data_IF_862526671445
#
_entry.id   IF_862526671445
#
_cell.length_a   1.000
_cell.length_b   1.000
_cell.length_c   1.000
_cell.angle_alpha   90.00
_cell.angle_beta   90.00
_cell.angle_gamma   90.00
#
_symmetry.space_group_name_H-M   'P 1'
#
loop_
_entity.id
_entity.type
_entity.pdbx_description
1 polymer ?
#
# COMPACT_ATOMS: atom_id res chain seq x y z
N UNK A 1 -14.71 8.35 -12.91
CA UNK A 1 -14.32 6.98 -12.55
C UNK A 1 -13.72 7.01 -11.15
N UNK A 2 -13.24 5.79 -10.38
CA UNK A 2 -13.10 5.88 -8.78
C UNK A 2 -11.88 6.75 -8.60
N UNK A 3 -11.62 7.06 -7.81
CA UNK A 3 -10.50 8.11 -6.88
C UNK A 3 -9.56 6.81 -6.94
N UNK A 4 -7.99 7.55 -7.26
CA UNK A 4 -6.80 6.58 -6.45
C UNK A 4 -6.38 7.37 -4.93
N UNK A 5 -6.29 6.47 -4.63
CA UNK A 5 -6.01 6.92 -3.33
C UNK A 5 -4.59 6.33 -3.10
N UNK A 6 -3.69 7.10 -2.57
CA UNK A 6 -2.07 6.57 -1.96
C UNK A 6 -2.36 6.52 -0.53
N UNK A 7 -1.74 5.40 0.15
CA UNK A 7 -1.20 5.19 1.97
C UNK A 7 -0.24 4.57 2.46
N UNK A 8 0.87 5.55 2.77
CA UNK A 8 2.07 4.67 3.14
C UNK A 8 2.35 5.52 4.14
N UNK A 9 3.14 4.58 4.93
CA UNK A 9 4.20 4.69 6.12
C UNK A 9 5.41 4.95 5.67
N UNK A 10 5.94 6.25 5.98
CA UNK A 10 7.59 6.61 5.72
C UNK A 10 8.54 7.03 6.92
N UNK A 11 9.54 6.80 7.00
CA UNK A 11 10.58 7.02 8.12
C UNK A 11 10.46 8.76 8.18
N UNK A 12 10.69 9.28 9.11
CA UNK A 12 11.03 10.78 8.99
C UNK A 12 12.17 11.71 7.81
N UNK A 13 13.02 10.59 7.72
CA UNK A 13 14.04 10.75 6.87
C UNK A 13 14.05 9.81 5.35
N UNK A 14 12.44 10.06 4.97
CA UNK A 14 12.00 9.80 3.92
C UNK A 14 11.89 8.33 3.06
N UNK A 15 12.39 7.05 4.14
CA UNK A 15 12.40 6.10 3.25
C UNK A 15 11.07 5.11 3.62
N UNK A 16 10.90 4.07 2.64
CA UNK A 16 9.18 3.59 2.98
C UNK A 16 9.83 2.33 3.02
N UNK A 17 11.02 1.81 3.20
CA UNK A 17 11.72 0.27 3.31
C UNK A 17 13.15 0.59 3.88
N UNK A 18 13.20 -0.28 4.95
CA UNK A 18 14.90 -0.70 5.08
C UNK A 18 15.96 -1.18 4.02
N UNK A 19 16.95 -1.02 4.58
CA UNK A 19 17.72 -1.69 3.61
C UNK A 19 17.95 -3.03 3.49
N UNK A 20 18.40 -3.41 2.83
CA UNK A 20 18.59 -5.37 2.51
C UNK A 20 17.85 -5.77 2.51
N UNK A 21 16.22 -5.57 1.68
CA UNK A 21 15.20 -6.59 2.17
C UNK A 21 15.48 -7.80 1.48
N UNK A 22 14.31 -8.45 2.33
CA UNK A 22 14.56 -10.17 1.43
C UNK A 22 13.48 -10.73 2.17
N UNK A 23 13.60 -12.05 1.57
CA UNK A 23 12.38 -13.10 1.96
C UNK A 23 11.67 -13.07 3.91
N UNK A 24 12.83 -13.46 4.43
CA UNK A 24 13.00 -13.23 5.54
C UNK A 24 12.33 -11.53 6.33
N UNK A 25 12.88 -10.99 5.84
CA UNK A 25 12.94 -9.31 6.11
C UNK A 25 12.07 -8.45 4.81
N UNK A 26 11.43 -8.72 4.21
CA UNK A 26 10.72 -7.91 3.14
C UNK A 26 10.98 -6.31 3.24
N UNK A 27 10.63 -5.73 4.57
CA UNK A 27 10.92 -4.62 4.75
C UNK A 27 12.13 -3.93 4.86
N UNK A 28 12.84 -4.60 4.60
CA UNK A 28 14.32 -4.45 5.10
C UNK A 28 14.81 -4.09 6.59
N UNK A 29 15.98 -3.92 6.94
CA UNK A 29 16.28 -3.63 8.35
C UNK A 29 15.60 -2.85 8.93
N UNK A 30 15.22 -2.91 9.84
CA UNK A 30 14.12 -2.23 10.62
C UNK A 30 13.16 -1.66 9.79
N UNK A 31 12.57 -1.71 8.48
CA UNK A 31 11.49 -1.21 8.16
C UNK A 31 10.17 -1.92 8.82
N UNK A 32 9.83 -2.70 9.86
CA UNK A 32 8.98 -2.36 10.78
C UNK A 32 8.50 -2.01 11.35
N UNK A 33 9.84 -0.77 11.95
CA UNK A 33 9.33 0.25 12.75
C UNK A 33 8.67 1.24 12.11
N UNK A 34 8.17 1.18 10.86
CA UNK A 34 7.47 2.36 10.31
C UNK A 34 6.14 1.60 10.36
N UNK A 35 5.51 0.58 10.80
CA UNK A 35 4.25 0.17 10.87
C UNK A 35 4.59 -0.24 12.01
N UNK A 36 4.91 0.18 13.13
CA UNK A 36 4.58 -0.05 14.77
C UNK A 36 3.42 0.67 15.43
N UNK A 37 2.51 1.78 14.73
CA UNK A 37 1.91 2.62 14.97
C UNK A 37 0.30 1.90 14.55
N UNK A 38 0.76 0.96 13.40
CA UNK A 38 -0.65 0.77 13.12
C UNK A 38 -0.74 -0.69 13.55
N UNK A 39 0.55 -1.44 13.65
CA UNK A 39 0.04 -2.99 14.31
C UNK A 39 -0.43 -2.71 15.54
N UNK A 40 -0.44 -1.61 16.66
CA UNK A 40 -1.59 -1.34 17.81
C UNK A 40 -2.70 -1.60 17.49
N UNK A 41 -3.45 -0.61 16.56
CA UNK A 41 -4.47 0.06 16.23
C UNK A 41 -5.91 -1.82 16.54
N UNK A 42 -7.08 -1.27 16.57
CA UNK A 42 -7.96 -1.85 17.21
C UNK A 42 -8.25 -2.21 15.41
N UNK A 43 -8.51 -1.09 14.48
CA UNK A 43 -9.01 -1.36 13.26
C UNK A 43 -8.04 -2.81 12.29
N UNK A 44 -6.60 -2.02 13.01
CA UNK A 44 -5.96 -3.51 11.68
C UNK A 44 -6.00 -4.39 12.05
N UNK A 45 -5.87 -4.66 13.69
CA UNK A 45 -6.40 -5.71 14.56
C UNK A 45 -7.25 -6.83 14.00
N UNK A 46 -8.81 -6.16 13.85
CA UNK A 46 -9.93 -6.45 13.40
C UNK A 46 -9.48 -7.13 12.19
N UNK A 47 -9.28 -6.10 10.91
CA UNK A 47 -9.12 -6.28 9.84
C UNK A 47 -8.36 -7.21 9.14
N UNK A 48 -6.98 -7.95 10.46
CA UNK A 48 -6.27 -9.60 10.41
C UNK A 48 -6.72 -10.23 11.10
N UNK A 49 -8.13 -10.50 11.38
CA UNK A 49 -8.23 -11.42 12.17
C UNK A 49 -8.44 -11.53 13.75
N UNK A 50 -7.92 -10.64 14.39
CA UNK A 50 -7.29 -9.93 15.20
C UNK A 50 -8.28 -9.33 16.65
N UNK A 51 -8.38 -9.89 17.72
CA UNK A 51 -9.42 -8.95 18.59
C UNK A 51 -8.02 -7.51 19.31
N UNK A 52 -9.12 -6.68 20.45
CA UNK A 52 -8.33 -5.86 21.19
C UNK A 52 -7.36 -4.79 20.34
N UNK A 53 -6.24 -4.15 20.75
CA UNK A 53 -5.84 -2.54 20.57
C UNK A 53 -6.62 -1.72 20.77
N UNK A 54 -5.52 -0.44 20.54
CA UNK A 54 -6.03 0.94 20.39
C UNK A 54 -7.31 1.59 19.50
N UNK A 55 -7.89 2.17 20.33
CA UNK A 55 -9.30 2.90 19.51
C UNK A 55 -8.47 4.15 19.51
N UNK A 56 -9.11 5.32 18.73
CA UNK A 56 -9.43 7.01 18.66
C UNK A 56 -9.15 7.71 17.29
N UNK A 57 -8.32 8.52 17.31
CA UNK A 57 -8.64 8.71 15.79
C UNK A 57 -7.72 8.22 14.95
N UNK A 58 -6.56 7.69 15.18
CA UNK A 58 -5.42 6.95 14.05
C UNK A 58 -6.71 5.06 13.92
N UNK A 59 -6.91 4.86 14.74
CA UNK A 59 -7.57 3.46 14.20
C UNK A 59 -9.27 3.70 13.76
N UNK A 60 -9.55 5.35 13.74
CA UNK A 60 -11.07 5.55 13.39
C UNK A 60 -10.33 5.56 11.69
N UNK A 61 -9.16 6.57 11.57
CA UNK A 61 -8.59 6.86 9.93
C UNK A 61 -8.38 5.42 9.25
N UNK A 62 -8.10 4.55 9.65
CA UNK A 62 -7.09 3.35 9.43
C UNK A 62 -9.08 2.93 8.65
N UNK A 63 -10.05 2.52 9.82
CA UNK A 63 -10.96 1.89 9.66
C UNK A 63 -11.79 2.76 8.55
N UNK A 64 -11.91 3.97 8.37
CA UNK A 64 -12.48 4.81 7.40
C UNK A 64 -11.45 4.56 5.65
N UNK A 65 -10.54 4.14 6.48
CA UNK A 65 -10.02 4.15 5.21
C UNK A 65 -9.98 2.72 4.14
N UNK A 66 -9.79 1.71 5.03
CA UNK A 66 -10.18 0.52 4.64
C UNK A 66 -11.19 0.10 3.88
N UNK A 67 -12.62 0.92 4.90
CA UNK A 67 -13.83 0.84 4.35
C UNK A 67 -14.16 1.70 3.31
N UNK A 68 -13.06 2.43 2.26
CA UNK A 68 -13.52 3.58 1.26
C UNK A 68 -12.83 3.07 0.08
N UNK A 69 -12.26 1.62 0.03
CA UNK A 69 -11.64 0.88 -1.18
C UNK A 69 -12.40 0.06 -1.63
N UNK A 70 -12.27 0.06 -3.02
CA UNK A 70 -13.09 -1.33 -3.64
C UNK A 70 -12.45 -2.09 -4.51
N UNK A 71 -11.01 -1.71 -4.76
CA UNK A 71 -10.10 -2.43 -5.56
C UNK A 71 -8.79 -2.39 -4.53
N UNK A 72 -7.44 -2.86 -4.49
CA UNK A 72 -6.18 -2.66 -3.88
C UNK A 72 -5.34 -2.78 -5.15
N UNK A 73 -3.93 -1.94 -5.34
CA UNK A 73 -2.96 -2.43 -6.42
C UNK A 73 -1.66 -2.29 -5.71
N UNK A 74 -0.50 -3.72 -5.64
CA UNK A 74 0.41 -3.56 -5.13
C UNK A 74 1.43 -4.57 -5.60
N UNK A 75 2.58 -4.59 -5.25
CA UNK A 75 3.23 -4.58 -6.57
C UNK A 75 3.97 -6.20 -6.27
N UNK A 76 4.62 -7.09 -6.79
CA UNK A 76 5.14 -8.12 -6.70
C UNK A 76 5.71 -8.75 -5.30
N UNK A 77 6.26 -8.00 -5.10
CA UNK A 77 7.33 -7.87 -3.68
C UNK A 77 6.17 -7.52 -2.52
N UNK A 78 5.37 -6.81 -2.52
CA UNK A 78 4.24 -6.85 -1.42
C UNK A 78 3.39 -8.40 -1.54
N UNK A 79 3.09 -8.98 -2.68
CA UNK A 79 2.37 -10.00 -2.61
C UNK A 79 3.43 -11.28 -1.94
N UNK A 80 4.19 -11.73 -2.29
CA UNK A 80 4.93 -12.85 -2.24
C UNK A 80 6.96 -12.57 -1.72
N UNK A 81 7.29 -11.52 -1.60
CA UNK A 81 8.43 -11.19 -1.46
C UNK A 81 9.21 -11.21 -2.93
N UNK A 82 8.86 -12.23 -3.50
CA UNK A 82 9.89 -12.71 -4.55
C UNK A 82 9.74 -12.05 -5.47
N UNK A 83 10.69 -11.82 -6.84
CA UNK A 83 10.73 -10.89 -7.77
C UNK A 83 10.62 -11.94 -9.44
N UNK A 84 11.23 -12.80 -8.95
CA UNK A 84 11.79 -13.78 -10.27
C UNK A 84 10.90 -14.18 -10.77
N UNK A 85 10.75 -15.43 -11.68
CA UNK A 85 9.58 -16.48 -12.01
C UNK A 85 9.04 -17.26 -10.78
N UNK A 86 8.09 -17.83 -11.17
CA UNK A 86 6.88 -17.97 -9.78
C UNK A 86 7.18 -19.45 -9.21
N UNK A 87 7.93 -20.03 -10.00
CA UNK A 87 8.55 -21.62 -9.74
C UNK A 87 9.76 -21.27 -8.77
N UNK A 88 10.08 -19.92 -9.13
CA UNK A 88 11.70 -19.99 -7.89
C UNK A 88 11.15 -19.48 -6.88
N UNK A 89 9.74 -19.23 -6.34
CA UNK A 89 9.27 -18.09 -5.73
C UNK A 89 8.62 -19.33 -4.45
N UNK A 90 9.27 -18.94 -3.35
CA UNK A 90 8.95 -20.37 -2.10
C UNK A 90 7.25 -19.56 -1.53
N UNK A 91 7.16 -18.56 -1.90
CA UNK A 91 5.73 -17.92 -1.06
C UNK A 91 5.22 -17.60 -2.74
N UNK A 92 4.92 -18.14 -3.60
CA UNK A 92 4.38 -18.12 -4.88
C UNK A 92 3.11 -17.94 -4.64
N UNK A 93 2.46 -19.05 -3.75
CA UNK A 93 1.09 -18.54 -2.91
C UNK A 93 0.42 -17.39 -2.37
N UNK A 94 1.74 -16.26 -2.28
CA UNK A 94 1.52 -15.25 -1.45
C UNK A 94 1.41 -15.78 0.06
N UNK A 95 1.84 -14.31 0.93
CA UNK A 95 2.25 -14.61 2.95
C UNK A 95 0.81 -14.21 3.38
N UNK A 96 -0.06 -14.12 2.90
CA UNK A 96 -1.28 -13.14 3.03
C UNK A 96 -2.70 -14.49 3.60
N UNK A 97 -2.04 -15.67 3.20
CA UNK A 97 -2.98 -16.19 4.04
C UNK A 97 -4.34 -17.12 2.91
N UNK A 98 -5.29 -17.62 4.05
CA UNK A 98 -6.29 -18.05 3.27
C UNK A 98 -7.46 -17.51 3.23
N UNK A 99 -7.49 -16.31 4.17
CA UNK A 99 -8.68 -15.29 4.26
C UNK A 99 -7.58 -13.79 4.35
N UNK A 100 -7.18 -13.13 3.46
CA UNK A 100 -6.28 -12.05 3.03
C UNK A 100 -7.38 -10.64 3.40
N UNK A 101 -6.95 -9.70 4.19
CA UNK A 101 -7.79 -8.75 4.53
C UNK A 101 -7.86 -7.77 3.58
N UNK A 102 -8.40 -7.78 2.79
CA UNK A 102 -8.80 -6.85 1.56
C UNK A 102 -9.83 -7.09 1.54
N UNK A 103 -10.64 -8.57 1.16
CA UNK A 103 -12.05 -8.63 0.74
C UNK A 103 -12.50 -7.66 -0.46
N UNK A 104 -11.76 -7.54 -0.91
CA UNK A 104 -12.05 -7.11 -2.54
C UNK A 104 -10.73 -7.39 -3.63
N UNK A 105 -11.13 -7.13 -5.11
CA UNK A 105 -10.12 -7.60 -6.10
C UNK A 105 -8.68 -7.14 -5.92
N UNK A 106 -7.48 -7.57 -6.10
CA UNK A 106 -6.56 -7.03 -5.43
C UNK A 106 -5.60 -7.29 -7.05
N UNK A 107 -4.99 -6.35 -7.43
CA UNK A 107 -4.33 -5.55 -8.50
C UNK A 107 -2.81 -6.29 -8.47
N UNK A 108 -2.23 -7.15 -8.67
CA UNK A 108 -0.75 -7.77 -8.86
C UNK A 108 0.05 -7.00 -9.62
N UNK A 109 0.81 -6.16 -9.47
CA UNK A 109 1.62 -5.64 -10.64
C UNK A 109 2.97 -6.59 -10.76
N UNK A 110 3.57 -7.25 -11.93
CA UNK A 110 4.47 -8.19 -12.07
C UNK A 110 4.83 -8.23 -13.44
N UNK A 111 5.98 -8.78 -13.28
CA UNK A 111 6.86 -9.31 -14.96
C UNK A 111 6.55 -10.54 -15.30
N UNK A 112 5.61 -11.35 -14.73
CA UNK A 112 5.68 -12.90 -14.72
C UNK A 112 4.23 -12.88 -14.97
N UNK A 113 3.64 -13.45 -15.85
CA UNK A 113 2.04 -14.03 -15.71
C UNK A 113 1.99 -14.97 -14.81
N UNK A 114 0.42 -14.42 -14.45
CA UNK A 114 -0.06 -16.02 -13.79
C UNK A 114 -1.55 -16.02 -13.79
N UNK A 115 -2.32 -17.11 -13.58
CA UNK A 115 -3.82 -17.32 -13.57
C UNK A 115 -4.29 -16.77 -12.03
N UNK A 116 -5.57 -15.88 -11.94
CA UNK A 116 -6.33 -14.87 -11.00
C UNK A 116 -6.07 -16.06 -9.79
N UNK A 117 -6.27 -15.79 -8.94
CA UNK A 117 -6.10 -16.78 -7.71
C UNK A 117 -7.49 -16.26 -6.61
N UNK A 118 -8.51 -17.13 -6.60
CA UNK A 118 -9.31 -16.42 -5.13
C UNK A 118 -9.03 -16.86 -3.90
N UNK A 119 -9.95 -15.85 -3.22
CA UNK A 119 -9.06 -16.60 -1.59
C UNK A 119 -10.73 -16.59 -0.85
N UNK A 120 -10.39 -16.67 0.32
CA UNK A 120 -11.39 -16.78 1.19
C UNK A 120 -11.62 -15.16 1.46
N UNK A 121 -13.12 -15.02 2.20
CA UNK A 121 -13.47 -13.24 2.43
C UNK A 121 -13.56 -12.72 1.32
N UNK A 122 -13.70 -12.87 -0.16
CA UNK A 122 -14.16 -12.20 -1.20
C UNK A 122 -12.61 -11.57 -1.82
N UNK A 123 -11.31 -11.71 -1.13
CA UNK A 123 -10.23 -11.15 -1.78
C UNK A 123 -10.13 -12.30 -3.02
N UNK A 124 -9.77 -11.43 -4.39
CA UNK A 124 -9.54 -11.98 -5.71
C UNK A 124 -7.82 -11.23 -6.34
N UNK A 125 -6.71 -12.01 -6.85
CA UNK A 125 -5.52 -11.58 -6.69
C UNK A 125 -5.63 -11.92 -8.19
N UNK A 126 -5.32 -10.87 -8.58
CA UNK A 126 -5.05 -10.58 -10.39
C UNK A 126 -3.79 -10.19 -10.73
N UNK A 127 -3.18 -11.09 -11.47
CA UNK A 127 -1.59 -10.14 -11.83
C UNK A 127 -1.33 -9.85 -13.27
N UNK A 128 -1.02 -8.96 -13.29
CA UNK A 128 -0.95 -7.31 -14.34
C UNK A 128 0.53 -7.79 -14.94
N UNK A 129 0.82 -7.83 -16.43
CA UNK A 129 2.04 -7.69 -16.81
C UNK A 129 1.97 -6.40 -18.12
N UNK A 130 0.74 -5.63 -18.19
CA UNK A 130 0.68 -4.85 -19.19
C UNK A 130 1.37 -3.19 -18.11
N UNK A 131 1.56 -3.27 -17.11
CA UNK A 131 2.36 -2.14 -16.56
C UNK A 131 1.40 -1.52 -15.52
N UNK A 132 1.98 -0.22 -15.25
CA UNK A 132 0.64 0.45 -13.72
C UNK A 132 -0.43 1.14 -14.45
N UNK A 133 0.12 2.00 -15.60
CA UNK A 133 -1.64 2.44 -16.05
C UNK A 133 -2.73 0.74 -16.83
N UNK A 134 -2.35 -0.04 -17.14
CA UNK A 134 -3.26 -1.25 -17.02
C UNK A 134 -4.14 -1.95 -15.96
N UNK A 135 -2.76 -1.24 -14.83
CA UNK A 135 -3.46 -1.93 -13.87
C UNK A 135 -4.35 -1.38 -12.65
N UNK A 136 -4.06 0.34 -12.68
CA UNK A 136 -4.80 1.17 -12.31
C UNK A 136 -5.73 1.25 -13.15
N UNK A 137 -6.31 0.83 -14.72
CA UNK A 137 -7.39 0.62 -15.37
C UNK A 137 -8.73 -0.12 -14.77
N UNK A 138 -7.89 -1.45 -15.00
CA UNK A 138 -8.74 -2.33 -13.98
C UNK A 138 -9.07 -2.47 -12.63
N UNK A 139 -8.25 -1.68 -12.36
CA UNK A 139 -8.86 -1.49 -10.90
C UNK A 139 -9.57 -0.68 -10.31
N UNK A 140 -9.87 0.26 -11.18
CA UNK A 140 -11.10 1.21 -10.94
C UNK A 140 -12.40 0.91 -12.02
N UNK A 141 -11.55 0.04 -12.89
CA UNK A 141 -13.39 -0.65 -13.58
C UNK A 141 -14.10 -1.58 -11.98
N UNK A 142 -12.80 -2.61 -11.35
CA UNK A 142 -13.13 -2.84 -10.50
C UNK A 142 -14.03 -2.32 -9.15
N UNK A 143 -13.34 -1.57 -9.02
CA UNK A 143 -13.51 -0.51 -7.51
C UNK A 143 -14.82 -0.46 -7.76
N UNK A 144 -15.30 0.19 -8.88
CA UNK A 144 -16.81 0.78 -9.03
C UNK A 144 -16.77 2.23 -8.60
N UNK A 145 -17.49 2.48 -8.02
CA UNK A 145 -17.87 4.11 -7.27
C UNK A 145 -16.89 4.43 -6.08
N UNK A 146 -16.52 3.10 -5.35
CA UNK A 146 -15.27 3.31 -4.99
C UNK A 146 -13.92 3.33 -5.02
N UNK A 147 -12.90 3.73 -3.57
CA UNK A 147 -11.39 4.16 -4.13
C UNK A 147 -10.67 2.87 -4.55
N UNK A 148 -9.40 3.32 -5.42
CA UNK A 148 -8.78 2.14 -5.33
C UNK A 148 -7.48 2.47 -4.42
N UNK A 149 -7.11 1.26 -4.06
CA UNK A 149 -6.23 2.09 -2.55
C UNK A 149 -4.68 1.48 -3.43
N UNK A 150 -3.89 1.94 -3.87
CA UNK A 150 -2.15 1.51 -4.00
C UNK A 150 -1.94 1.42 -2.84
N UNK A 151 -1.58 0.38 -1.98
CA UNK A 151 -1.10 -0.34 -1.10
C UNK A 151 0.82 -0.22 -1.15
N UNK A 152 1.58 -0.45 -2.27
CA UNK A 152 2.65 -0.53 -2.35
C UNK A 152 2.90 -1.83 -2.97
N UNK A 153 4.33 -1.75 -2.90
CA UNK A 153 5.17 -1.79 -2.92
C UNK A 153 6.21 -0.07 -3.27
N UNK A 154 7.45 0.44 -2.84
CA UNK A 154 7.48 1.67 -3.01
C UNK A 154 7.66 2.02 -5.00
N UNK A 155 8.25 1.13 -5.82
CA UNK A 155 8.33 1.34 -6.94
C UNK A 155 6.49 1.20 -7.53
N UNK A 156 5.76 0.59 -7.36
CA UNK A 156 4.21 0.70 -7.88
C UNK A 156 3.81 2.45 -7.22
N UNK A 157 4.06 2.90 -6.18
CA UNK A 157 3.66 4.31 -5.61
C UNK A 157 4.41 4.94 -6.46
N UNK A 158 5.65 5.05 -6.58
CA UNK A 158 6.53 5.90 -7.38
C UNK A 158 6.33 5.89 -8.81
N UNK A 159 5.67 4.62 -9.34
CA UNK A 159 5.38 4.65 -10.90
C UNK A 159 3.53 5.45 -10.80
N UNK A 160 2.96 4.95 -9.99
CA UNK A 160 1.80 5.64 -9.96
C UNK A 160 1.55 7.20 -9.84
N UNK A 161 2.84 7.90 -8.95
CA UNK A 161 3.20 9.29 -8.66
C UNK A 161 3.97 10.18 -10.08
N UNK A 162 4.81 8.97 -11.03
CA UNK A 162 5.25 9.58 -12.15
C UNK A 162 3.97 9.65 -13.12
N UNK A 163 3.14 8.62 -13.11
CA UNK A 163 2.33 8.52 -14.40
C UNK A 163 1.34 9.42 -14.22
N UNK A 164 1.18 10.45 -12.79
CA UNK A 164 0.14 11.49 -12.66
C UNK A 164 -1.30 10.86 -12.05
N UNK A 165 -1.82 9.98 -11.75
CA UNK A 165 -2.71 8.59 -11.79
C UNK A 165 -2.74 8.46 -10.23
N UNK A 166 -2.85 9.57 -9.45
CA UNK A 166 -3.94 9.83 -8.33
C UNK A 166 -4.15 10.82 -7.86
N UNK A 167 -5.24 10.93 -6.81
CA UNK A 167 -6.54 12.27 -6.55
C UNK A 167 -5.80 12.56 -4.81
N UNK A 168 -5.30 11.73 -4.05
CA UNK A 168 -5.69 12.01 -2.81
C UNK A 168 -4.09 11.08 -2.46
N UNK A 169 -3.17 11.51 -1.99
CA UNK A 169 -1.75 11.09 -1.32
C UNK A 169 -1.74 11.42 0.64
N UNK A 170 -1.93 10.10 1.27
CA UNK A 170 -1.62 9.68 3.13
C UNK A 170 -0.40 9.49 2.76
N UNK A 171 0.68 10.05 3.73
CA UNK A 171 1.59 9.68 4.30
C UNK A 171 1.67 9.37 5.78
N UNK A 172 1.95 8.58 6.35
CA UNK A 172 2.58 8.09 7.60
C UNK A 172 3.58 8.49 8.20
N UNK A 173 4.14 9.95 8.46
CA UNK A 173 5.42 10.05 9.30
C UNK A 173 5.41 9.28 10.66
N UNK A 174 6.33 8.20 10.40
CA UNK A 174 6.74 7.71 11.68
C UNK A 174 8.06 8.29 12.54
N UNK A 175 7.67 8.43 13.46
CA UNK A 175 9.10 9.04 14.52
C UNK A 175 10.32 8.35 14.29
N UNK A 176 11.29 7.39 13.37
CA UNK A 176 11.88 6.82 13.04
C UNK A 176 12.73 7.58 12.04
N UNK A 177 14.17 7.18 11.72
CA UNK A 177 15.23 7.45 11.32
C UNK A 177 15.66 6.22 10.71
N UNK A 178 15.95 5.84 9.12
CA UNK A 178 16.44 4.43 9.20
C UNK A 178 17.81 4.56 8.71
N UNK A 179 17.88 6.28 7.66
CA UNK A 179 19.22 6.54 7.21
C UNK A 179 19.27 6.00 6.29
N UNK A 180 19.21 4.77 5.60
CA UNK A 180 19.41 3.82 4.34
C UNK A 180 17.77 3.34 4.00
N UNK A 181 18.20 2.94 2.56
CA UNK A 181 16.80 2.17 2.25
C UNK A 181 15.95 2.41 1.21
N UNK A 182 14.64 2.38 0.99
CA UNK A 182 13.87 2.95 -0.40
C UNK A 182 13.32 4.11 0.15
N UNK A 183 13.41 5.37 -1.25
CA UNK A 183 13.30 6.75 -0.23
C UNK A 183 11.32 6.38 -1.62
N UNK A 184 10.73 6.98 -0.78
CA UNK A 184 9.64 7.11 -1.23
C UNK A 184 9.25 7.90 -3.14
N UNK A 185 9.69 9.07 -2.74
CA UNK A 185 9.91 10.30 -3.97
C UNK A 185 11.36 10.24 -4.91
N UNK A 186 11.66 8.76 -5.24
CA UNK A 186 12.73 8.92 -6.06
C UNK A 186 12.37 8.67 -7.40
N UNK A 187 12.67 9.57 -8.64
CA UNK A 187 12.19 9.75 -10.03
C UNK A 187 11.36 10.04 -10.34
N UNK A 188 10.61 11.31 -8.76
CA UNK A 188 9.48 11.95 -9.31
C UNK A 188 9.70 13.13 -9.98
N UNK A 189 8.86 12.80 -11.04
CA UNK A 189 8.48 14.94 -11.69
C UNK A 189 7.62 15.52 -10.76
N UNK A 190 8.33 16.35 -9.64
CA UNK A 190 7.73 16.85 -9.13
C UNK A 190 7.04 17.58 -9.67
N UNK A 191 7.75 18.61 -10.75
CA UNK A 191 6.50 19.97 -11.48
C UNK A 191 5.19 19.72 -12.05
N UNK A 192 5.11 18.15 -12.21
CA UNK A 192 3.38 18.07 -12.61
C UNK A 192 2.66 17.71 -11.78
N UNK A 193 2.83 18.46 -10.10
CA UNK A 193 2.15 17.48 -9.61
C UNK A 193 1.87 18.48 -8.47
N UNK A 194 0.46 19.16 -8.05
CA UNK A 194 0.41 20.41 -7.08
C UNK A 194 -0.34 19.83 -6.29
N UNK A 195 -0.31 19.93 -4.38
CA UNK A 195 -0.66 19.54 -4.13
C UNK A 195 -1.61 20.15 -2.91
N UNK A 196 -2.72 20.01 -2.29
CA UNK A 196 -3.74 20.54 -1.14
C UNK A 196 -3.11 19.99 -0.18
N UNK A 197 -3.08 20.61 1.17
CA UNK A 197 -2.82 20.33 2.34
C UNK A 197 -4.57 19.73 3.19
N UNK A 198 -4.71 18.67 3.44
CA UNK A 198 -6.20 18.07 3.46
C UNK A 198 -5.93 17.98 5.52
N UNK A 199 -7.08 18.18 6.06
CA UNK A 199 -7.25 18.03 7.38
C UNK A 199 -6.89 16.52 7.81
N UNK A 200 -6.39 16.42 8.82
CA UNK A 200 -6.48 14.87 9.18
C UNK A 200 -6.26 15.18 10.94
N UNK A 201 -6.42 13.59 11.57
CA UNK A 201 -6.43 14.30 13.09
C UNK A 201 -5.23 14.43 13.69
N UNK A 202 -4.69 14.85 14.98
CA UNK A 202 -3.72 14.54 15.39
C UNK A 202 -3.84 13.22 15.91
N UNK A 203 -2.08 12.80 15.84
CA UNK A 203 -2.21 11.49 16.46
C UNK A 203 -0.96 11.52 17.93
N UNK A 204 -0.29 10.91 18.63
CA UNK A 204 0.77 11.09 19.35
C UNK A 204 1.48 10.17 18.90
N UNK A 205 1.50 8.73 18.23
CA UNK A 205 2.57 8.18 17.96
C UNK A 205 3.24 8.45 16.55
N UNK A 206 2.44 9.20 15.55
CA UNK A 206 2.91 9.38 13.88
C UNK A 206 2.53 10.55 13.38
N UNK A 207 2.86 11.10 12.73
CA UNK A 207 2.28 12.64 11.75
C UNK A 207 1.67 12.34 10.36
N UNK A 208 0.36 12.53 10.50
CA UNK A 208 -0.60 12.00 9.22
C UNK A 208 -0.27 13.27 8.40
N UNK A 209 0.41 13.39 6.84
CA UNK A 209 -0.12 14.31 5.98
C UNK A 209 -0.85 13.77 5.16
N UNK A 210 -2.02 14.41 4.40
CA UNK A 210 -2.80 13.89 3.63
C UNK A 210 -3.19 15.11 2.16
N UNK A 211 -2.80 14.95 1.23
CA UNK A 211 -2.96 15.91 0.12
C UNK A 211 -4.30 15.07 -0.81
N UNK A 212 -4.74 16.07 -1.14
CA UNK A 212 -5.71 15.91 -2.62
C UNK A 212 -4.30 17.04 -4.09
N UNK A 213 -4.94 16.11 -5.32
CA UNK A 213 -4.05 16.78 -6.26
C UNK A 213 -4.97 17.89 -6.91
N UNK A 214 -4.67 18.78 -6.87
CA UNK A 214 -5.31 19.87 -8.08
C UNK A 214 -4.81 20.23 -9.30
N UNK A 215 -6.13 19.78 -10.31
CA UNK A 215 -5.58 19.84 -11.64
C UNK A 215 -6.18 21.05 -12.25
#
# INVERSE_FOLDING_TARGET
>A
MAPITLDISMSLDGFVAGPDPSMEDPLGKRGEELHEWVFRLASWRRAHGGEGGESGPDSDLVAEHVASYGAVVMGRRMYSGGEGPWADDPNAGGWWGEDPPFHVPVFVLTHHPRESREMQGGTTFHFVTDGIDAALDRAQEAAGDRAVHVAGGADVVQQTLAAGRFDELTVHVAPVLLGSGTRLFENVDGSRVKLELLPVPASPAVTHLRYRVVR
#
